data_IF_697025257084
#
_entry.id   IF_697025257084
#
_cell.length_a   1.000
_cell.length_b   1.000
_cell.length_c   1.000
_cell.angle_alpha   90.00
_cell.angle_beta   90.00
_cell.angle_gamma   90.00
#
_symmetry.space_group_name_H-M   'P 1'
#
loop_
_entity.id
_entity.type
_entity.pdbx_description
1 polymer ?
#
# COMPACT_ATOMS: atom_id res chain seq x y z
N UNK A 1 60.56 -34.95 -0.57
CA UNK A 1 58.94 -34.70 -1.24
C UNK A 1 58.29 -35.61 0.25
N UNK A 2 57.79 -34.63 0.74
CA UNK A 2 56.45 -35.15 1.34
C UNK A 2 56.37 -35.90 2.80
N UNK A 3 56.44 -35.00 3.48
CA UNK A 3 55.59 -35.21 4.72
C UNK A 3 54.31 -36.05 4.94
N UNK A 4 54.35 -36.84 6.02
CA UNK A 4 53.09 -37.14 6.50
C UNK A 4 53.46 -37.69 7.88
N UNK A 5 53.27 -37.00 8.83
CA UNK A 5 53.64 -36.85 10.22
C UNK A 5 52.37 -36.83 11.35
N UNK A 6 51.33 -38.23 11.44
CA UNK A 6 50.43 -38.53 11.54
C UNK A 6 50.28 -38.65 13.02
N UNK A 7 50.53 -36.89 13.43
CA UNK A 7 49.99 -36.79 14.44
C UNK A 7 48.74 -36.62 15.22
N UNK A 8 48.27 -37.71 15.80
CA UNK A 8 47.20 -37.92 16.43
C UNK A 8 46.96 -36.77 17.57
N UNK A 9 46.64 -35.58 17.17
CA UNK A 9 46.08 -34.72 17.78
C UNK A 9 45.05 -34.99 18.64
N UNK A 10 44.72 -35.79 19.92
CA UNK A 10 44.34 -36.15 21.28
C UNK A 10 43.78 -34.34 21.20
N UNK A 11 42.44 -33.93 20.71
CA UNK A 11 41.98 -33.09 21.46
C UNK A 11 41.42 -33.23 22.51
N UNK A 12 42.10 -32.89 23.73
CA UNK A 12 41.50 -33.12 24.82
C UNK A 12 40.29 -32.12 25.31
N UNK A 13 38.94 -32.06 24.75
CA UNK A 13 37.97 -31.93 24.84
C UNK A 13 38.61 -31.01 26.65
N UNK A 14 39.18 -29.66 26.78
CA UNK A 14 38.95 -28.83 28.02
C UNK A 14 37.98 -28.17 27.97
N UNK A 15 36.71 -28.85 28.43
CA UNK A 15 35.42 -27.81 28.50
C UNK A 15 36.64 -27.24 29.66
N UNK A 16 36.54 -25.90 29.39
CA UNK A 16 36.83 -24.85 30.55
C UNK A 16 35.36 -24.47 30.31
N UNK A 17 34.86 -24.95 31.98
CA UNK A 17 33.37 -24.69 32.65
C UNK A 17 34.02 -23.23 33.27
N UNK A 18 34.24 -22.31 32.49
CA UNK A 18 33.82 -20.98 32.76
C UNK A 18 32.68 -21.08 33.73
N UNK A 19 32.74 -21.61 35.28
CA UNK A 19 31.97 -21.46 36.04
C UNK A 19 32.34 -19.67 36.19
N UNK A 20 31.72 -18.99 35.01
CA UNK A 20 31.49 -17.21 35.94
C UNK A 20 30.23 -17.52 37.34
N UNK A 21 31.36 -18.00 38.10
CA UNK A 21 30.65 -17.48 39.66
C UNK A 21 30.06 -16.33 39.65
N UNK A 22 28.58 -15.92 39.04
CA UNK A 22 28.16 -15.04 38.90
C UNK A 22 27.85 -14.55 40.72
N UNK A 23 29.01 -13.68 41.41
CA UNK A 23 29.13 -12.68 42.14
C UNK A 23 28.09 -11.96 42.37
N UNK A 24 26.78 -12.91 42.51
CA UNK A 24 25.60 -12.28 43.04
C UNK A 24 25.73 -11.16 44.34
N UNK A 25 25.60 -10.08 44.04
CA UNK A 25 25.64 -8.94 45.52
C UNK A 25 26.45 -8.45 46.23
N UNK A 26 26.76 -7.70 46.11
CA UNK A 26 27.33 -6.79 47.22
C UNK A 26 26.80 -5.39 47.26
N UNK A 27 25.76 -5.23 46.34
CA UNK A 27 24.94 -3.84 46.75
C UNK A 27 23.71 -4.29 46.42
N UNK A 28 23.15 -4.17 48.14
CA UNK A 28 21.58 -4.00 48.91
C UNK A 28 20.91 -3.21 49.19
N UNK A 29 19.59 -2.98 49.12
CA UNK A 29 19.18 -1.96 49.63
C UNK A 29 18.46 -1.88 50.84
N UNK A 30 18.59 -1.09 51.93
CA UNK A 30 17.77 -0.91 53.13
C UNK A 30 16.42 -0.79 52.72
N UNK A 31 15.88 -1.74 53.61
CA UNK A 31 14.24 -2.23 53.36
C UNK A 31 13.86 -1.39 54.03
N UNK A 32 14.46 -0.42 55.45
CA UNK A 32 14.28 0.23 56.44
C UNK A 32 15.17 1.77 56.70
N UNK A 33 15.05 2.47 57.55
CA UNK A 33 16.39 3.29 58.20
C UNK A 33 17.41 2.37 58.75
N UNK A 34 18.37 2.53 58.29
CA UNK A 34 19.50 1.67 59.10
C UNK A 34 20.31 2.24 59.91
N UNK A 35 20.67 2.18 61.11
CA UNK A 35 21.45 2.41 62.14
C UNK A 35 22.85 2.12 61.88
N UNK A 36 23.63 2.44 61.52
CA UNK A 36 25.51 1.86 60.64
C UNK A 36 26.09 2.32 62.20
N UNK A 37 26.43 0.99 62.76
CA UNK A 37 27.10 0.75 64.24
C UNK A 37 29.04 0.98 63.81
N UNK A 38 29.76 0.91 64.87
CA UNK A 38 31.23 1.04 65.15
C UNK A 38 31.31 -0.34 65.04
N UNK A 39 30.70 -1.53 65.51
CA UNK A 39 30.96 -2.76 65.63
C UNK A 39 29.67 -3.49 65.61
N UNK A 40 29.73 -4.95 65.41
CA UNK A 40 28.53 -5.92 65.30
C UNK A 40 28.12 -6.37 66.70
N UNK A 41 26.96 -5.29 66.61
CA UNK A 41 25.77 -5.70 68.13
C UNK A 41 25.53 -4.28 68.21
N UNK A 42 24.23 -4.49 69.14
CA UNK A 42 23.77 -3.67 70.06
C UNK A 42 23.99 -2.42 71.10
N UNK A 43 25.18 -3.21 71.10
CA UNK A 43 25.83 -2.29 72.51
C UNK A 43 27.17 -1.24 71.82
N UNK A 44 27.35 -1.34 70.26
CA UNK A 44 28.21 -0.23 70.13
C UNK A 44 27.42 0.49 69.44
N UNK A 45 28.28 2.02 69.62
CA UNK A 45 27.79 3.33 69.38
C UNK A 45 27.30 3.10 68.01
N UNK A 46 26.00 3.96 67.36
CA UNK A 46 25.73 4.69 66.04
C UNK A 46 26.14 5.44 65.73
N UNK A 47 27.31 5.12 64.84
CA UNK A 47 27.76 5.91 63.62
C UNK A 47 27.45 7.01 62.51
N UNK A 48 26.35 6.29 62.40
CA UNK A 48 25.82 7.08 61.36
C UNK A 48 24.40 6.62 61.25
N UNK A 49 23.08 7.26 60.17
CA UNK A 49 22.10 6.42 59.65
C UNK A 49 22.04 6.49 57.84
N UNK A 50 21.35 6.01 57.81
CA UNK A 50 20.93 5.39 56.21
C UNK A 50 19.79 5.45 56.22
N UNK A 51 19.16 6.60 55.44
CA UNK A 51 17.72 6.12 54.98
C UNK A 51 17.19 5.45 54.37
N UNK A 52 15.86 4.67 54.46
CA UNK A 52 15.24 3.58 54.07
C UNK A 52 14.84 3.55 52.20
N UNK A 53 15.59 3.15 51.45
CA UNK A 53 15.15 2.36 50.14
C UNK A 53 16.93 3.34 49.23
N UNK A 54 17.85 3.25 50.16
CA UNK A 54 19.37 3.34 50.14
C UNK A 54 19.74 2.27 49.70
N UNK A 55 20.93 2.27 48.44
CA UNK A 55 21.23 1.18 48.18
C UNK A 55 22.83 1.47 48.95
N UNK A 56 23.69 0.44 49.59
CA UNK A 56 24.49 0.21 50.16
C UNK A 56 25.61 -1.28 49.82
N UNK A 57 27.03 -1.00 50.12
CA UNK A 57 27.25 -1.94 49.29
C UNK A 57 28.18 -2.79 50.69
N UNK A 58 27.96 -3.84 50.62
CA UNK A 58 27.61 -5.38 51.60
C UNK A 58 29.28 -5.75 51.24
N UNK A 59 30.33 -5.42 52.46
CA UNK A 59 31.70 -5.91 52.54
C UNK A 59 31.74 -7.11 52.63
N UNK A 60 30.85 -7.48 53.74
CA UNK A 60 31.04 -8.85 54.18
C UNK A 60 29.65 -9.17 55.25
N UNK A 61 29.51 -10.37 55.36
CA UNK A 61 28.46 -10.62 56.18
C UNK A 61 28.93 -12.32 56.87
N UNK A 62 28.24 -12.40 58.04
CA UNK A 62 28.17 -13.35 59.00
C UNK A 62 29.01 -12.94 60.24
N UNK A 63 28.83 -11.98 61.06
CA UNK A 63 28.92 -11.06 62.03
C UNK A 63 27.71 -11.89 63.07
N UNK A 64 27.04 -12.88 63.10
CA UNK A 64 26.14 -12.86 63.44
C UNK A 64 25.28 -12.25 62.58
N UNK A 65 24.02 -11.52 63.01
CA UNK A 65 22.63 -10.81 62.37
C UNK A 65 23.45 -9.64 61.44
N UNK A 66 24.72 -9.39 61.46
CA UNK A 66 25.43 -8.40 61.07
C UNK A 66 26.08 -8.02 60.05
N UNK A 67 25.65 -7.84 59.07
CA UNK A 67 26.58 -7.34 57.98
C UNK A 67 27.38 -6.07 58.54
N UNK A 68 28.90 -5.96 57.43
CA UNK A 68 29.19 -4.78 57.04
C UNK A 68 29.23 -4.33 56.01
N UNK A 69 28.97 -3.25 55.74
CA UNK A 69 28.45 -2.26 55.05
C UNK A 69 29.57 -0.68 54.58
N UNK A 70 30.03 -0.34 53.59
CA UNK A 70 30.17 1.10 53.10
C UNK A 70 29.01 1.97 52.65
N UNK A 71 29.00 2.63 53.02
CA UNK A 71 27.94 3.96 52.91
C UNK A 71 28.54 5.31 52.71
N UNK A 72 28.85 5.57 51.43
CA UNK A 72 29.85 6.48 50.83
C UNK A 72 31.36 6.72 51.25
N UNK A 73 32.27 7.34 52.30
CA UNK A 73 33.09 7.13 52.43
C UNK A 73 33.27 6.23 54.04
N UNK A 74 32.20 5.97 54.63
CA UNK A 74 32.01 5.33 56.05
C UNK A 74 31.67 3.80 55.77
N UNK A 75 32.78 3.18 56.84
CA UNK A 75 32.36 1.53 56.94
C UNK A 75 31.69 1.52 58.24
N UNK A 76 30.89 0.85 58.40
CA UNK A 76 30.03 0.20 59.45
C UNK A 76 29.43 -1.14 59.77
N UNK A 77 28.55 -1.12 60.43
CA UNK A 77 27.81 -2.69 60.68
C UNK A 77 26.44 -2.06 60.96
N UNK A 78 26.09 -3.18 59.97
CA UNK A 78 23.88 -3.11 60.27
C UNK A 78 23.90 -4.67 60.33
N UNK A 79 22.40 -4.10 60.73
CA UNK A 79 21.68 -5.41 60.67
C UNK A 79 20.87 -6.33 59.17
N UNK A 80 21.63 -7.22 59.26
CA UNK A 80 21.34 -8.55 57.81
C UNK A 80 20.14 -8.12 57.27
N UNK A 81 18.89 -8.43 58.27
CA UNK A 81 17.88 -8.19 57.86
C UNK A 81 17.08 -7.68 57.50
N UNK A 82 17.42 -6.23 57.29
CA UNK A 82 17.53 -4.86 56.94
C UNK A 82 17.62 -4.50 55.56
N UNK A 83 18.55 -5.67 54.99
CA UNK A 83 18.78 -5.47 53.57
C UNK A 83 18.35 -6.35 52.94
N UNK A 84 17.98 -6.20 51.72
CA UNK A 84 16.86 -6.40 50.44
C UNK A 84 17.94 -6.27 49.13
N UNK A 85 17.39 -7.74 48.47
CA UNK A 85 17.91 -7.51 47.20
C UNK A 85 17.37 -6.78 46.16
N UNK A 86 18.05 -5.82 45.68
CA UNK A 86 16.99 -4.63 44.75
C UNK A 86 17.32 -5.69 43.51
N UNK A 87 16.32 -6.54 42.67
CA UNK A 87 16.10 -6.89 41.60
C UNK A 87 15.79 -6.27 40.50
N UNK A 88 15.21 -5.23 41.17
CA UNK A 88 13.93 -4.30 39.98
C UNK A 88 14.81 -3.88 38.66
N UNK A 89 16.18 -3.51 38.68
CA UNK A 89 17.41 -3.23 37.60
C UNK A 89 17.53 -4.66 36.58
N UNK A 90 17.50 -5.34 37.63
CA UNK A 90 17.60 -7.11 37.00
C UNK A 90 16.14 -7.47 36.00
N UNK A 91 15.43 -7.45 36.40
CA UNK A 91 13.71 -7.57 36.07
C UNK A 91 13.69 -6.92 34.86
N UNK A 92 13.65 -5.48 35.05
CA UNK A 92 13.67 -4.70 34.22
C UNK A 92 14.82 -4.63 32.71
N UNK A 93 15.85 -4.95 33.05
CA UNK A 93 16.90 -5.46 31.91
C UNK A 93 16.45 -6.82 31.01
N UNK A 94 15.66 -7.41 32.10
CA UNK A 94 14.78 -8.56 31.41
C UNK A 94 13.97 -8.34 30.45
N UNK A 95 12.78 -7.46 31.46
CA UNK A 95 11.86 -6.83 30.45
C UNK A 95 12.19 -6.13 29.07
N UNK A 96 13.36 -5.14 29.18
CA UNK A 96 13.74 -4.25 28.75
C UNK A 96 13.99 -5.70 26.95
N UNK A 97 14.76 -6.35 27.23
CA UNK A 97 15.39 -7.57 26.34
C UNK A 97 14.24 -8.03 25.67
N UNK A 98 13.30 -8.79 26.80
CA UNK A 98 12.05 -9.07 25.97
C UNK A 98 11.04 -8.70 25.53
N UNK A 99 10.98 -7.07 25.57
CA UNK A 99 10.33 -6.38 24.58
C UNK A 99 11.11 -6.62 23.21
N UNK A 100 12.44 -6.21 23.40
CA UNK A 100 13.02 -5.80 21.96
C UNK A 100 12.41 -6.99 21.09
N UNK A 101 13.07 -8.16 22.18
CA UNK A 101 13.22 -9.89 20.82
C UNK A 101 11.24 -9.90 20.65
N UNK A 102 10.81 -9.56 21.16
CA UNK A 102 9.37 -9.08 20.41
C UNK A 102 9.27 -8.44 19.22
N UNK A 103 10.02 -7.27 19.49
CA UNK A 103 9.67 -6.20 18.71
C UNK A 103 10.59 -6.86 17.29
N UNK A 104 11.45 -7.65 17.44
CA UNK A 104 12.39 -7.92 16.36
C UNK A 104 11.78 -8.88 16.02
N UNK A 105 10.68 -9.95 16.54
CA UNK A 105 9.93 -11.05 16.03
C UNK A 105 8.88 -10.58 15.38
N UNK A 106 7.95 -9.36 16.18
CA UNK A 106 7.09 -8.95 15.30
C UNK A 106 7.31 -8.24 14.22
N UNK A 107 8.88 -6.95 14.29
CA UNK A 107 8.73 -6.92 12.77
C UNK A 107 9.26 -8.18 11.53
N UNK A 108 10.19 -9.31 11.84
CA UNK A 108 10.10 -10.33 11.04
C UNK A 108 8.91 -10.84 10.41
N UNK A 109 7.90 -11.41 11.23
CA UNK A 109 6.64 -11.86 10.72
C UNK A 109 6.00 -10.66 9.95
N UNK A 110 6.00 -9.11 10.13
CA UNK A 110 5.42 -8.26 9.49
C UNK A 110 6.17 -8.54 7.68
N UNK A 111 7.58 -8.59 8.22
CA UNK A 111 8.37 -8.26 6.67
C UNK A 111 7.80 -9.98 5.86
N UNK A 112 7.83 -11.00 6.55
CA UNK A 112 6.95 -12.43 5.92
C UNK A 112 5.77 -12.25 5.60
N UNK A 113 4.52 -11.63 6.47
CA UNK A 113 3.46 -11.03 6.03
C UNK A 113 2.84 -10.58 4.23
N UNK A 114 4.14 -9.55 4.28
CA UNK A 114 4.23 -8.58 3.11
C UNK A 114 4.85 -9.40 2.01
N UNK A 115 5.87 -10.17 2.36
CA UNK A 115 6.31 -11.29 1.27
C UNK A 115 5.40 -12.14 0.37
N UNK A 116 4.84 -12.43 1.06
CA UNK A 116 3.09 -13.72 1.19
C UNK A 116 2.25 -13.20 0.49
N UNK A 117 2.49 -11.82 0.48
CA UNK A 117 0.99 -10.63 -0.29
C UNK A 117 1.38 -10.32 -1.40
N UNK A 118 2.47 -10.00 -1.79
CA UNK A 118 3.43 -9.71 -2.71
C UNK A 118 3.25 -10.51 -3.73
N UNK A 119 3.71 -12.40 -3.12
CA UNK A 119 4.05 -13.42 -3.91
C UNK A 119 1.83 -13.41 -4.16
N UNK A 120 1.62 -13.91 -3.54
CA UNK A 120 -0.06 -13.76 -4.23
C UNK A 120 -0.25 -12.93 -4.54
N UNK A 121 -0.16 -11.02 -4.56
CA UNK A 121 -0.69 -10.60 -5.68
C UNK A 121 -0.32 -11.13 -6.96
N UNK A 122 1.21 -11.46 -7.23
CA UNK A 122 1.81 -11.73 -8.26
C UNK A 122 1.13 -12.84 -8.97
N UNK A 123 1.24 -14.15 -8.02
CA UNK A 123 0.34 -15.24 -8.82
C UNK A 123 -1.51 -15.08 -9.07
N UNK A 124 -2.15 -13.90 -8.41
CA UNK A 124 -3.41 -13.65 -8.98
C UNK A 124 -3.02 -13.11 -10.31
N UNK A 125 -1.94 -11.76 -10.60
CA UNK A 125 -1.96 -11.31 -11.33
C UNK A 125 -2.04 -11.98 -13.05
N UNK A 126 -1.25 -12.95 -12.59
CA UNK A 126 -0.64 -14.16 -13.85
C UNK A 126 -1.62 -15.01 -14.47
N UNK A 127 -2.45 -15.27 -12.96
CA UNK A 127 -3.84 -15.67 -13.14
C UNK A 127 -4.90 -15.35 -13.68
N UNK A 128 -5.15 -13.77 -13.50
CA UNK A 128 -5.79 -12.83 -14.45
C UNK A 128 -5.83 -12.85 -15.67
N UNK A 129 -4.20 -12.47 -16.27
CA UNK A 129 -3.56 -12.63 -17.65
C UNK A 129 -3.86 -14.02 -18.35
N UNK A 130 -3.88 -14.86 -17.47
CA UNK A 130 -3.76 -16.45 -18.21
C UNK A 130 -5.78 -16.60 -18.58
N UNK A 131 -6.41 -16.00 -17.87
CA UNK A 131 -7.76 -15.94 -17.71
C UNK A 131 -8.43 -15.24 -18.98
N UNK A 132 -7.49 -14.14 -19.46
CA UNK A 132 -7.99 -12.71 -20.61
C UNK A 132 -7.83 -13.68 -21.87
N UNK A 133 -6.79 -14.10 -21.77
CA UNK A 133 -5.18 -14.83 -22.91
C UNK A 133 -6.52 -16.19 -23.40
N UNK A 134 -6.97 -16.88 -22.48
CA UNK A 134 -8.37 -17.76 -22.65
C UNK A 134 -9.14 -17.08 -23.28
N UNK A 135 -10.09 -16.28 -22.63
CA UNK A 135 -11.17 -15.67 -23.16
C UNK A 135 -10.88 -15.26 -24.93
N UNK A 136 -10.00 -14.29 -25.05
CA UNK A 136 -9.63 -14.09 -26.16
C UNK A 136 -9.20 -15.47 -26.92
N UNK A 137 -8.94 -16.19 -27.00
CA UNK A 137 -9.05 -17.29 -27.41
C UNK A 137 -10.46 -18.13 -28.07
N UNK A 138 -11.10 -18.12 -27.31
CA UNK A 138 -12.63 -18.59 -27.10
C UNK A 138 -13.59 -17.25 -27.73
N UNK A 139 -13.29 -16.48 -27.59
CA UNK A 139 -13.67 -15.33 -28.72
C UNK A 139 -13.15 -15.41 -30.36
N UNK A 140 -12.42 -15.21 -30.12
CA UNK A 140 -11.62 -15.31 -31.47
C UNK A 140 -12.03 -17.16 -32.35
N UNK A 141 -12.61 -18.10 -31.20
CA UNK A 141 -12.63 -19.35 -31.83
C UNK A 141 -14.37 -19.14 -32.33
N UNK A 142 -15.22 -18.76 -31.60
CA UNK A 142 -16.35 -18.07 -31.40
C UNK A 142 -17.01 -17.02 -33.04
N UNK A 143 -15.85 -16.61 -33.03
CA UNK A 143 -15.71 -15.57 -34.39
C UNK A 143 -15.56 -16.18 -35.58
N UNK A 144 -14.46 -16.71 -35.62
CA UNK A 144 -14.42 -18.17 -36.72
C UNK A 144 -15.42 -18.94 -37.28
N UNK A 145 -16.04 -19.82 -36.20
CA UNK A 145 -17.57 -20.24 -36.03
C UNK A 145 -18.51 -19.58 -36.74
N UNK A 146 -18.81 -18.20 -36.44
CA UNK A 146 -19.59 -17.32 -36.71
C UNK A 146 -19.26 -17.33 -37.92
N UNK A 147 -18.35 -16.97 -38.73
CA UNK A 147 -17.89 -16.69 -39.89
C UNK A 147 -18.24 -18.37 -41.26
N UNK A 148 -17.81 -18.69 -40.20
CA UNK A 148 -18.13 -20.53 -41.34
C UNK A 148 -19.32 -20.50 -41.50
N UNK A 149 -19.93 -20.62 -40.42
CA UNK A 149 -21.62 -20.31 -40.44
C UNK A 149 -22.21 -19.05 -41.61
N UNK A 150 -21.82 -18.25 -41.50
CA UNK A 150 -22.46 -17.25 -42.32
C UNK A 150 -21.91 -17.50 -43.64
N UNK A 151 -21.05 -18.32 -43.84
CA UNK A 151 -20.44 -18.52 -45.71
C UNK A 151 -21.14 -19.55 -45.69
N UNK A 152 -21.28 -20.09 -45.00
CA UNK A 152 -21.87 -21.48 -45.08
C UNK A 152 -23.60 -21.45 -45.80
N UNK A 153 -24.36 -20.28 -45.01
CA UNK A 153 -25.71 -19.99 -45.55
C UNK A 153 -25.61 -19.16 -46.66
N UNK A 154 -24.51 -18.26 -46.98
CA UNK A 154 -24.22 -17.60 -48.34
C UNK A 154 -24.43 -18.69 -49.68
N UNK A 155 -23.32 -19.55 -49.31
CA UNK A 155 -23.31 -20.59 -50.46
C UNK A 155 -24.61 -21.24 -50.61
N UNK A 156 -25.24 -21.93 -49.14
CA UNK A 156 -26.63 -22.10 -49.81
C UNK A 156 -28.23 -21.22 -50.43
N UNK A 157 -27.49 -20.02 -50.13
CA UNK A 157 -28.69 -19.25 -50.65
C UNK A 157 -28.17 -18.84 -51.92
N UNK A 158 -26.94 -18.81 -52.67
CA UNK A 158 -26.39 -18.57 -54.05
C UNK A 158 -26.99 -20.08 -54.56
N UNK A 159 -26.95 -21.21 -54.25
CA UNK A 159 -27.44 -22.25 -54.46
C UNK A 159 -28.97 -22.82 -55.11
N UNK A 160 -29.40 -21.91 -53.87
CA UNK A 160 -30.81 -22.08 -53.92
C UNK A 160 -31.67 -20.46 -55.14
N UNK A 161 -30.65 -19.70 -55.38
CA UNK A 161 -30.90 -18.63 -56.26
C UNK A 161 -30.53 -19.35 -57.76
N UNK A 162 -29.64 -20.49 -57.96
CA UNK A 162 -29.16 -20.70 -59.14
C UNK A 162 -30.34 -21.78 -59.61
N UNK A 163 -30.36 -22.44 -58.88
CA UNK A 163 -31.46 -23.60 -58.79
C UNK A 163 -32.89 -22.87 -59.38
N UNK A 164 -33.33 -21.73 -58.77
CA UNK A 164 -34.46 -20.70 -59.46
C UNK A 164 -34.24 -20.16 -60.65
N UNK A 165 -33.05 -19.93 -61.07
CA UNK A 165 -32.56 -19.32 -62.52
C UNK A 165 -32.59 -20.39 -63.22
N UNK A 166 -32.38 -21.90 -63.51
CA UNK A 166 -32.60 -22.88 -63.68
C UNK A 166 -33.92 -23.22 -64.15
N UNK A 167 -34.92 -23.25 -63.08
CA UNK A 167 -36.29 -23.52 -63.45
C UNK A 167 -37.10 -22.39 -63.87
N UNK A 168 -36.53 -21.04 -64.51
CA UNK A 168 -37.42 -19.84 -64.93
C UNK A 168 -36.57 -20.47 -66.04
N UNK A 169 -35.19 -20.44 -66.65
CA UNK A 169 -34.51 -20.84 -67.62
C UNK A 169 -35.44 -22.09 -68.51
N UNK A 170 -35.59 -22.91 -68.01
CA UNK A 170 -36.12 -24.52 -68.65
C UNK A 170 -37.94 -23.82 -68.64
N UNK A 171 -39.25 -22.81 -67.95
CA UNK A 171 -39.93 -22.66 -67.91
C UNK A 171 -40.36 -21.79 -69.28
N UNK A 172 -39.22 -20.48 -69.82
CA UNK A 172 -38.85 -20.25 -70.88
C UNK A 172 -38.86 -20.78 -71.91
N UNK A 173 -38.50 -21.89 -71.95
CA UNK A 173 -38.03 -22.99 -73.13
C UNK A 173 -39.16 -23.91 -73.10
N UNK A 174 -39.84 -23.73 -71.93
CA UNK A 174 -41.64 -24.85 -72.12
C UNK A 174 -42.08 -23.83 -72.66
N UNK A 175 -42.40 -22.36 -72.83
CA UNK A 175 -43.15 -21.48 -73.10
C UNK A 175 -43.05 -21.22 -74.80
N UNK A 176 -41.55 -21.13 -75.07
CA UNK A 176 -41.34 -21.10 -76.30
C UNK A 176 -41.34 -22.28 -77.31
N UNK A 177 -41.04 -23.61 -76.64
CA UNK A 177 -41.67 -24.50 -77.63
C UNK A 177 -43.69 -24.90 -77.73
N UNK A 178 -44.25 -24.53 -76.40
CA UNK A 178 -45.79 -24.46 -76.96
C UNK A 178 -46.09 -23.40 -77.91
N UNK A 179 -45.30 -22.12 -77.68
CA UNK A 179 -45.90 -20.87 -79.00
C UNK A 179 -45.54 -21.72 -80.36
N UNK A 180 -44.01 -22.21 -80.30
CA UNK A 180 -43.86 -22.63 -81.67
C UNK A 180 -44.98 -24.05 -82.25
N UNK A 181 -45.11 -24.58 -80.83
CA UNK A 181 -46.57 -25.82 -81.41
C UNK A 181 -47.20 -24.94 -81.73
N UNK A 182 -48.31 -24.09 -81.48
CA UNK A 182 -49.47 -23.20 -81.45
C UNK A 182 -49.39 -22.44 -83.29
N UNK A 183 -47.69 -21.76 -83.35
CA UNK A 183 -47.77 -21.49 -84.72
C UNK A 183 -47.62 -22.39 -86.07
N UNK A 184 -47.53 -23.80 -85.49
CA UNK A 184 -47.44 -25.32 -86.09
C UNK A 184 -48.85 -25.93 -86.20
N UNK A 185 -49.54 -25.87 -85.27
CA UNK A 185 -50.97 -25.64 -85.63
C UNK A 185 -51.80 -24.76 -86.29
N UNK A 186 -51.55 -23.67 -86.20
CA UNK A 186 -51.85 -22.19 -87.24
C UNK A 186 -51.39 -22.91 -88.62
N UNK A 187 -51.13 -23.65 -88.75
CA UNK A 187 -50.48 -23.63 -90.50
C UNK A 187 -51.22 -24.79 -90.52
N UNK A 188 -51.70 -25.90 -90.40
CA UNK A 188 -52.16 -26.74 -90.58
C UNK A 188 -53.58 -26.90 -90.14
N UNK A 189 -54.84 -26.13 -90.64
CA UNK A 189 -55.87 -25.81 -90.37
C UNK A 189 -57.03 -27.40 -89.70
N UNK A 190 -57.58 -26.60 -88.53
CA UNK A 190 -58.93 -27.35 -88.27
C UNK A 190 -59.64 -27.26 -86.84
N UNK A 191 -60.46 -26.41 -86.62
CA UNK A 191 -61.45 -26.05 -85.94
C UNK A 191 -61.33 -26.61 -84.27
N UNK A 192 -62.26 -25.55 -83.66
CA UNK A 192 -63.19 -25.77 -82.17
C UNK A 192 -61.80 -25.55 -81.16
N UNK A 193 -62.52 -24.64 -80.28
CA UNK A 193 -63.60 -23.51 -79.67
C UNK A 193 -63.30 -23.03 -77.90
N UNK A 194 -63.85 -22.07 -77.54
CA UNK A 194 -64.33 -22.02 -76.30
C UNK A 194 -63.29 -21.56 -75.20
N UNK A 195 -63.89 -20.35 -74.63
CA UNK A 195 -63.27 -19.65 -73.46
C UNK A 195 -62.94 -20.58 -72.04
N UNK A 196 -63.15 -19.71 -70.84
CA UNK A 196 -62.34 -18.68 -70.34
C UNK A 196 -61.22 -18.35 -68.75
N UNK A 197 -60.94 -17.30 -68.59
CA UNK A 197 -61.17 -17.34 -67.14
C UNK A 197 -59.87 -16.68 -66.53
N UNK A 198 -60.78 -15.55 -65.56
CA UNK A 198 -59.87 -14.03 -64.94
C UNK A 198 -59.16 -14.53 -63.52
N UNK A 199 -57.90 -13.71 -63.32
CA UNK A 199 -58.00 -13.57 -62.51
C UNK A 199 -56.52 -12.85 -61.37
N UNK A 200 -56.32 -12.50 -60.59
CA UNK A 200 -55.33 -11.54 -60.33
C UNK A 200 -54.37 -11.62 -59.46
N UNK A 201 -53.26 -11.15 -59.22
CA UNK A 201 -52.58 -11.44 -58.15
C UNK A 201 -51.15 -9.81 -58.11
N UNK A 202 -51.44 -8.47 -57.57
CA UNK A 202 -50.79 -8.48 -56.61
C UNK A 202 -49.19 -8.20 -56.63
N UNK A 203 -48.94 -6.68 -56.87
CA UNK A 203 -47.38 -6.57 -57.07
C UNK A 203 -47.24 -5.91 -55.69
N UNK A 204 -46.27 -6.86 -55.03
CA UNK A 204 -45.59 -6.73 -53.51
C UNK A 204 -44.21 -5.75 -53.94
N UNK A 205 -44.79 -5.06 -53.04
CA UNK A 205 -43.22 -3.58 -53.29
C UNK A 205 -43.05 -3.52 -51.57
N UNK A 206 -42.48 -4.02 -50.97
CA UNK A 206 -41.94 -3.45 -49.57
C UNK A 206 -40.64 -2.61 -49.82
N UNK A 207 -40.52 -1.11 -49.77
CA UNK A 207 -38.89 -0.90 -49.69
C UNK A 207 -39.30 -0.13 -48.25
N UNK A 208 -38.37 -0.47 -47.39
CA UNK A 208 -37.66 -0.08 -46.02
C UNK A 208 -37.70 1.54 -46.04
N UNK A 209 -38.00 2.32 -44.82
CA UNK A 209 -37.16 3.22 -44.70
C UNK A 209 -36.47 3.27 -42.84
N UNK A 210 -35.69 2.65 -42.37
CA UNK A 210 -35.23 2.75 -40.96
C UNK A 210 -34.57 4.05 -40.50
N UNK A 211 -35.36 5.04 -40.01
CA UNK A 211 -34.58 6.29 -39.54
C UNK A 211 -33.09 6.00 -38.80
N UNK A 212 -32.21 7.10 -39.43
CA UNK A 212 -31.13 7.40 -39.16
C UNK A 212 -30.81 8.72 -38.25
N UNK A 213 -31.05 8.62 -36.73
CA UNK A 213 -30.37 9.43 -35.98
C UNK A 213 -29.23 10.04 -35.63
N UNK A 214 -29.03 10.87 -35.90
CA UNK A 214 -27.77 11.65 -35.58
C UNK A 214 -27.43 11.91 -34.21
N UNK A 215 -25.82 11.60 -34.20
CA UNK A 215 -25.35 11.82 -32.58
C UNK A 215 -25.44 13.66 -32.46
N UNK A 216 -25.79 14.10 -31.36
CA UNK A 216 -25.52 15.15 -30.74
C UNK A 216 -24.05 15.56 -30.37
N UNK A 217 -23.33 15.99 -30.75
CA UNK A 217 -21.77 16.43 -30.70
C UNK A 217 -21.75 17.39 -29.62
N UNK A 218 -21.80 16.99 -28.03
CA UNK A 218 -21.87 18.17 -27.22
C UNK A 218 -20.02 18.45 -26.92
N UNK A 219 -19.94 19.49 -27.51
CA UNK A 219 -18.59 19.69 -27.09
C UNK A 219 -18.36 20.17 -25.83
N UNK A 220 -17.43 18.70 -25.07
CA UNK A 220 -17.05 19.58 -23.24
C UNK A 220 -15.73 20.14 -23.31
N UNK A 221 -16.27 21.43 -22.79
CA UNK A 221 -14.78 22.44 -22.41
C UNK A 221 -14.47 21.69 -21.24
N UNK A 222 -12.64 20.92 -21.65
CA UNK A 222 -11.90 20.95 -21.07
C UNK A 222 -11.90 21.77 -19.93
N UNK A 223 -12.17 21.27 -18.63
CA UNK A 223 -12.41 22.46 -17.41
C UNK A 223 -10.49 23.39 -17.19
N UNK A 224 -9.64 22.25 -17.63
CA UNK A 224 -7.95 22.45 -17.29
C UNK A 224 -7.84 22.58 -18.52
N UNK A 225 -8.49 22.71 -19.57
CA UNK A 225 -7.58 23.12 -20.77
C UNK A 225 -6.78 24.37 -20.79
N UNK A 226 -6.62 25.53 -20.19
CA UNK A 226 -5.88 26.30 -19.73
C UNK A 226 -4.41 26.00 -18.46
N UNK A 227 -4.96 24.86 -18.17
CA UNK A 227 -3.50 24.29 -16.77
C UNK A 227 -1.98 23.58 -17.29
N UNK A 228 -0.73 23.99 -16.93
CA UNK A 228 -0.40 23.20 -17.79
C UNK A 228 0.28 21.96 -17.18
N UNK A 229 0.68 20.97 -17.91
CA UNK A 229 1.22 19.62 -16.80
C UNK A 229 2.26 20.18 -16.23
N UNK A 230 2.40 19.73 -15.42
CA UNK A 230 4.22 19.50 -14.84
C UNK A 230 4.47 18.21 -14.36
N UNK A 231 5.51 17.79 -14.03
CA UNK A 231 6.22 16.69 -13.83
C UNK A 231 7.10 17.14 -12.75
N UNK A 232 7.36 16.24 -11.79
CA UNK A 232 8.12 16.30 -10.60
C UNK A 232 8.67 15.15 -10.03
N UNK A 233 10.26 15.45 -9.82
CA UNK A 233 10.88 14.39 -9.34
C UNK A 233 10.27 14.13 -7.91
N UNK A 234 10.42 12.92 -7.52
CA UNK A 234 10.18 12.56 -6.04
C UNK A 234 11.03 13.05 -5.18
N UNK A 235 10.25 14.02 -4.18
CA UNK A 235 11.11 14.85 -2.66
C UNK A 235 10.96 16.51 -3.46
N UNK A 236 10.61 17.10 -4.57
CA UNK A 236 10.19 17.79 -4.77
C UNK A 236 9.34 18.52 -4.36
N UNK A 237 8.88 19.77 -4.36
CA UNK A 237 8.29 20.66 -3.87
C UNK A 237 7.44 21.43 -5.30
N UNK A 238 6.13 21.21 -5.47
CA UNK A 238 5.48 21.82 -6.97
C UNK A 238 5.62 23.10 -6.69
N UNK A 239 5.76 24.01 -8.01
CA UNK A 239 5.89 25.32 -8.53
C UNK A 239 4.60 25.95 -8.17
N UNK A 240 2.94 25.15 -8.06
CA UNK A 240 2.02 26.17 -7.59
C UNK A 240 2.30 26.37 -5.73
N UNK A 241 3.61 25.89 -5.26
CA UNK A 241 3.67 25.78 -4.00
C UNK A 241 5.01 27.32 -3.81
N UNK A 242 5.43 27.91 -5.07
CA UNK A 242 6.98 28.69 -5.01
C UNK A 242 6.94 29.23 -4.36
N UNK A 243 6.07 30.21 -2.96
CA UNK A 243 6.14 30.97 -2.58
C UNK A 243 6.44 30.30 -1.25
N UNK A 244 6.19 28.97 -0.88
CA UNK A 244 6.54 28.41 0.31
C UNK A 244 8.13 28.13 0.67
N UNK A 245 8.15 28.51 1.95
CA UNK A 245 9.56 27.71 2.17
C UNK A 245 10.03 26.73 3.48
N UNK A 246 10.53 25.66 2.79
CA UNK A 246 10.93 24.48 3.88
C UNK A 246 11.16 24.83 5.16
N UNK A 247 11.04 24.14 6.34
CA UNK A 247 11.41 24.55 7.97
C UNK A 247 12.02 23.58 8.20
N UNK A 248 13.88 23.51 8.41
CA UNK A 248 14.48 22.51 8.82
C UNK A 248 15.06 22.59 10.55
N UNK A 249 15.23 20.94 11.44
CA UNK A 249 15.45 21.21 12.64
C UNK A 249 16.83 20.50 12.53
N UNK A 250 18.15 20.68 12.23
CA UNK A 250 19.20 20.28 11.98
C UNK A 250 19.30 19.36 13.29
N UNK A 251 19.59 19.91 14.25
CA UNK A 251 19.94 19.40 15.63
C UNK A 251 19.06 17.80 15.51
N UNK A 252 17.81 17.59 15.06
CA UNK A 252 17.15 16.88 15.21
C UNK A 252 17.00 15.46 14.21
N UNK A 253 17.78 14.68 14.70
CA UNK A 253 17.69 13.25 13.38
C UNK A 253 16.60 12.58 13.12
N UNK A 254 15.52 13.15 12.88
CA UNK A 254 14.83 12.25 12.70
C UNK A 254 14.13 12.32 11.54
N UNK A 255 12.96 11.71 10.89
CA UNK A 255 12.43 11.64 9.80
C UNK A 255 10.78 11.29 9.65
N UNK A 256 10.24 11.60 8.80
CA UNK A 256 8.84 10.68 7.95
C UNK A 256 9.21 10.46 6.66
N UNK A 257 8.68 8.69 6.86
CA UNK A 257 9.17 7.86 5.81
C UNK A 257 7.92 7.76 5.21
N UNK A 258 7.88 8.52 3.79
CA UNK A 258 6.10 8.12 2.90
C UNK A 258 6.72 7.09 2.12
N UNK A 259 5.72 5.90 1.88
CA UNK A 259 5.63 5.02 0.86
C UNK A 259 4.31 5.04 -0.14
N UNK A 260 4.77 5.28 -1.46
CA UNK A 260 3.84 5.79 -2.19
C UNK A 260 3.24 4.50 -3.06
N UNK A 261 2.11 3.91 -3.09
CA UNK A 261 1.52 2.61 -4.07
C UNK A 261 1.51 3.17 -5.17
N UNK A 262 1.21 1.88 -6.36
CA UNK A 262 1.46 2.09 -7.23
C UNK A 262 0.33 2.83 -8.33
N UNK A 263 -0.62 3.25 -8.00
CA UNK A 263 -2.18 3.67 -8.66
C UNK A 263 -1.87 5.05 -8.53
N UNK A 264 -1.12 6.40 -7.82
CA UNK A 264 -1.54 7.05 -7.70
C UNK A 264 -0.01 8.34 -7.50
N UNK A 265 0.06 9.33 -7.53
CA UNK A 265 1.23 10.08 -7.05
C UNK A 265 0.40 10.42 -5.96
N UNK A 266 1.41 11.54 -5.27
CA UNK A 266 0.66 12.35 -4.15
C UNK A 266 1.35 13.55 -4.05
N UNK A 267 0.56 14.66 -3.34
CA UNK A 267 1.55 15.75 -2.71
C UNK A 267 1.37 15.90 -1.30
N UNK A 268 2.33 15.47 -0.74
CA UNK A 268 1.92 15.46 0.69
C UNK A 268 2.56 16.62 1.44
N UNK A 269 1.74 17.85 2.39
CA UNK A 269 1.77 18.51 3.33
C UNK A 269 2.17 17.96 4.81
N UNK A 270 3.52 18.33 4.92
CA UNK A 270 2.93 17.89 6.68
C UNK A 270 3.73 19.29 7.45
N UNK A 271 2.19 19.37 8.30
CA UNK A 271 1.47 20.47 9.08
C UNK A 271 1.29 20.64 10.44
N UNK A 272 2.39 21.45 10.97
CA UNK A 272 2.18 21.67 12.47
C UNK A 272 0.92 22.00 12.94
N UNK A 273 0.85 21.60 14.47
CA UNK A 273 -0.20 21.65 14.66
C UNK A 273 0.20 23.03 15.95
N UNK A 274 -0.84 23.49 15.65
CA UNK A 274 -0.51 25.19 16.99
C UNK A 274 -1.79 24.79 17.84
N UNK A 275 -1.82 26.17 18.54
CA UNK A 275 -3.16 25.75 19.82
C UNK A 275 -4.53 25.85 19.41
N UNK A 276 -4.72 26.35 18.19
CA UNK A 276 -6.27 26.39 17.28
C UNK A 276 -5.16 25.95 15.34
N UNK A 277 -6.14 26.24 15.25
CA UNK A 277 -6.46 25.45 13.28
C UNK A 277 -5.69 26.28 12.77
N UNK A 278 -6.06 27.79 13.30
CA UNK A 278 -5.48 29.42 12.60
C UNK A 278 -4.00 29.23 12.87
N UNK A 279 -3.80 29.11 13.75
CA UNK A 279 -2.18 28.50 14.28
C UNK A 279 -1.18 28.00 13.78
N UNK A 280 -1.81 26.84 13.17
CA UNK A 280 -1.29 25.88 11.97
C UNK A 280 -0.32 26.19 11.01
N UNK A 281 0.63 25.50 10.80
CA UNK A 281 1.46 25.64 9.71
C UNK A 281 2.35 25.05 9.52
N UNK A 282 2.43 24.90 8.01
CA UNK A 282 2.97 23.86 6.96
C UNK A 282 4.25 23.73 6.90
N UNK A 283 4.98 22.80 7.27
CA UNK A 283 6.42 22.73 7.25
C UNK A 283 6.99 22.07 6.10
N UNK A 284 6.11 21.58 5.50
CA UNK A 284 7.08 20.71 3.98
C UNK A 284 5.80 20.26 3.43
N UNK A 285 6.20 20.46 1.62
CA UNK A 285 5.17 20.01 1.02
C UNK A 285 6.04 19.16 0.23
N UNK A 286 5.83 17.75 -0.33
CA UNK A 286 6.84 17.22 -0.82
C UNK A 286 5.92 16.56 -2.45
N UNK A 287 6.18 16.17 -3.69
CA UNK A 287 5.87 15.62 -4.43
C UNK A 287 6.19 14.16 -4.89
N UNK A 288 5.64 13.55 -4.56
CA UNK A 288 5.83 11.79 -4.31
C UNK A 288 5.47 10.40 -5.69
N UNK A 289 5.72 10.67 -6.40
CA UNK A 289 5.30 9.34 -7.58
C UNK A 289 5.02 7.87 -6.73
N UNK A 290 4.53 7.61 -8.17
CA UNK A 290 3.55 6.01 -7.51
C UNK A 290 5.10 4.88 -7.57
N UNK A 291 4.74 4.02 -7.00
CA UNK A 291 5.96 3.44 -6.45
C UNK A 291 7.08 3.85 -5.71
N UNK A 292 7.35 5.04 -5.27
CA UNK A 292 8.60 5.47 -4.69
C UNK A 292 8.62 6.18 -3.12
N UNK A 293 9.44 6.12 -2.37
CA UNK A 293 9.52 6.22 -1.00
C UNK A 293 10.14 7.32 -0.93
N UNK A 294 9.96 8.57 -0.32
CA UNK A 294 10.09 9.43 0.30
C UNK A 294 10.56 9.48 1.57
N UNK A 295 11.77 10.05 2.21
CA UNK A 295 11.90 10.59 3.30
C UNK A 295 12.22 12.48 3.60
N UNK A 296 10.83 12.59 4.37
CA UNK A 296 11.24 14.12 4.83
C UNK A 296 12.06 14.31 6.29
N UNK A 297 12.98 14.64 6.53
CA UNK A 297 14.22 14.51 7.00
C UNK A 297 14.34 16.14 7.94
N UNK A 298 14.20 16.00 9.23
CA UNK A 298 14.39 16.81 10.28
C UNK A 298 13.76 17.89 10.47
N UNK A 299 12.39 17.44 10.58
CA UNK A 299 11.08 17.77 11.40
C UNK A 299 11.77 18.55 12.32
N UNK A 300 11.43 19.71 12.71
CA UNK A 300 10.73 20.23 14.14
C UNK A 300 10.47 19.65 14.69
N UNK A 301 10.71 19.86 16.40
CA UNK A 301 9.65 19.16 17.17
C UNK A 301 8.41 20.40 17.22
N UNK A 302 7.18 19.13 17.75
CA UNK A 302 5.83 19.52 17.45
C UNK A 302 5.16 18.16 17.15
N UNK A 303 3.99 18.29 17.10
CA UNK A 303 2.68 17.43 16.52
C UNK A 303 2.28 18.06 15.57
N UNK A 304 2.07 17.09 14.73
CA UNK A 304 1.95 17.34 12.96
C UNK A 304 0.62 16.50 12.65
N UNK A 305 -0.29 16.82 11.50
CA UNK A 305 -1.27 15.69 10.75
C UNK A 305 -0.59 16.02 9.15
N UNK A 306 -0.96 15.35 8.42
CA UNK A 306 -0.42 15.14 7.22
C UNK A 306 -1.88 15.85 6.55
N UNK A 307 -1.87 16.61 5.16
CA UNK A 307 -3.05 16.93 4.14
C UNK A 307 -2.14 16.63 2.69
N UNK A 308 -2.93 15.33 2.08
CA UNK A 308 -2.20 14.98 0.99
C UNK A 308 -3.51 15.37 -0.07
N UNK A 309 -2.64 15.42 -1.33
CA UNK A 309 -3.51 15.57 -2.58
C UNK A 309 -2.91 13.75 -3.11
N UNK A 310 -3.96 13.07 -3.39
CA UNK A 310 -3.33 11.83 -4.35
C UNK A 310 -4.43 12.40 -5.97
N UNK A 311 -3.77 11.43 -6.81
CA UNK A 311 -4.23 11.11 -8.08
C UNK A 311 -2.64 11.30 -9.01
N UNK A 312 -3.37 11.51 -10.34
CA UNK A 312 -2.18 11.43 -11.28
C UNK A 312 -2.67 12.61 -12.64
N UNK A 313 -1.53 13.14 -13.31
CA UNK A 313 -1.73 14.30 -13.76
C UNK A 313 -1.62 15.30 -12.89
N UNK A 314 -0.74 15.95 -12.55
CA UNK A 314 -0.51 17.31 -11.70
C UNK A 314 -0.48 18.48 -13.06
N UNK A 315 -1.78 18.97 -12.68
CA UNK A 315 -1.72 20.71 -13.88
C UNK A 315 -1.34 21.71 -12.60
N UNK A 316 -0.85 22.72 -13.36
CA UNK A 316 -0.63 23.84 -12.16
C UNK A 316 -1.15 25.27 -13.41
N UNK A 317 -2.09 26.28 -12.51
CA UNK A 317 -2.04 27.44 -13.48
C UNK A 317 -1.37 28.66 -12.89
N UNK A 318 -1.61 29.82 -13.69
CA UNK A 318 -0.90 30.78 -13.49
C UNK A 318 -1.26 31.27 -12.14
N UNK A 319 -2.28 30.88 -11.53
CA UNK A 319 -2.33 31.59 -10.38
C UNK A 319 -2.15 31.00 -8.87
N UNK A 320 -1.00 30.20 -9.01
CA UNK A 320 -0.03 29.22 -8.42
C UNK A 320 -1.17 28.55 -7.59
N UNK A 321 -2.19 27.53 -8.39
CA UNK A 321 -2.62 26.23 -7.87
C UNK A 321 -2.54 25.06 -8.44
N UNK A 322 -2.31 23.83 -8.03
CA UNK A 322 -1.72 22.72 -8.96
C UNK A 322 -3.13 21.68 -8.42
N UNK A 323 -3.36 21.06 -9.64
CA UNK A 323 -4.54 19.83 -9.19
C UNK A 323 -3.77 18.74 -9.79
N UNK A 324 -4.32 17.31 -9.57
CA UNK A 324 -4.20 16.11 -10.17
C UNK A 324 -5.24 16.38 -11.07
N UNK A 325 -5.09 15.81 -12.24
CA UNK A 325 -6.33 15.98 -13.29
C UNK A 325 -7.29 14.22 -13.44
N UNK A 326 -6.75 13.38 -12.67
CA UNK A 326 -6.85 12.28 -12.98
C UNK A 326 -7.19 11.63 -11.37
N UNK A 327 -8.80 11.22 -11.32
CA UNK A 327 -8.69 10.11 -10.05
C UNK A 327 -8.24 11.45 -8.52
N UNK A 328 -8.60 12.50 -9.32
CA UNK A 328 -8.37 13.39 -7.51
C UNK A 328 -8.81 13.13 -6.36
N UNK A 329 -8.04 12.78 -5.17
CA UNK A 329 -8.47 12.99 -4.00
C UNK A 329 -8.04 13.59 -2.94
N UNK A 330 -8.32 14.69 -1.94
CA UNK A 330 -8.06 14.75 -1.14
C UNK A 330 -8.23 14.78 0.24
N UNK A 331 -7.32 14.86 1.24
CA UNK A 331 -7.02 14.40 2.79
C UNK A 331 -6.53 14.46 3.41
N UNK A 332 -7.17 15.70 4.93
CA UNK A 332 -6.45 15.43 5.58
C UNK A 332 -6.55 14.43 7.09
N UNK A 333 -5.25 13.72 7.06
CA UNK A 333 -5.17 12.78 7.95
C UNK A 333 -5.72 12.93 9.49
N UNK A 334 -6.36 11.93 9.77
CA UNK A 334 -6.80 12.08 11.78
C UNK A 334 -5.61 11.71 12.66
N UNK A 335 -4.74 11.28 12.15
CA UNK A 335 -3.26 10.89 12.52
C UNK A 335 -2.35 11.92 13.12
N UNK A 336 -1.95 11.96 14.26
CA UNK A 336 -1.08 12.86 14.85
C UNK A 336 0.14 12.08 15.03
N UNK A 337 1.17 12.97 14.47
CA UNK A 337 2.07 12.57 14.58
C UNK A 337 3.15 13.51 15.60
N UNK A 338 4.19 13.07 16.50
CA UNK A 338 4.25 14.13 17.62
C UNK A 338 6.04 13.76 17.47
N UNK A 339 6.40 14.66 17.11
CA UNK A 339 8.08 14.73 17.27
C UNK A 339 8.69 15.87 18.06
N UNK A 340 8.27 15.67 19.09
CA UNK A 340 9.13 16.08 20.39
C UNK A 340 9.57 15.40 20.85
N UNK A 341 11.24 15.50 20.78
CA UNK A 341 12.33 14.81 21.37
C UNK A 341 11.76 14.15 23.01
N UNK A 342 11.80 12.95 23.41
CA UNK A 342 11.39 12.20 24.90
C UNK A 342 12.59 12.21 25.26
N UNK A 343 12.48 12.88 26.95
CA UNK A 343 13.84 12.62 27.89
C UNK A 343 13.77 11.10 28.48
N UNK A 344 14.58 10.58 28.51
CA UNK A 344 14.33 9.05 28.85
C UNK A 344 16.15 9.06 29.79
N UNK A 345 15.73 7.56 31.18
CA UNK A 345 16.71 7.74 31.71
C UNK A 345 18.12 7.10 30.95
N UNK A 346 17.98 6.72 29.69
CA UNK A 346 18.59 6.65 28.71
C UNK A 346 19.50 7.79 27.68
N UNK A 347 18.55 8.52 27.81
CA UNK A 347 19.39 9.75 27.07
C UNK A 347 18.23 10.04 25.90
N UNK A 348 18.39 11.12 24.64
CA UNK A 348 17.00 11.60 24.16
C UNK A 348 16.27 11.15 23.06
N UNK A 349 15.48 10.34 22.99
CA UNK A 349 14.86 9.58 21.78
C UNK A 349 14.33 11.10 21.03
N UNK A 350 14.25 10.56 19.97
CA UNK A 350 14.05 11.62 18.71
C UNK A 350 12.87 11.07 18.20
N UNK A 351 11.82 10.89 17.75
CA UNK A 351 10.55 9.93 17.08
C UNK A 351 11.19 10.21 15.51
N UNK A 352 10.72 9.22 14.77
CA UNK A 352 10.54 9.11 13.57
C UNK A 352 9.41 8.01 13.30
N UNK A 353 8.94 8.63 12.16
CA UNK A 353 7.68 7.87 11.38
C UNK A 353 7.56 7.18 10.55
N UNK A 354 6.25 6.73 9.83
CA UNK A 354 6.34 5.83 8.67
C UNK A 354 4.62 5.85 8.03
N UNK A 355 4.46 6.18 7.10
CA UNK A 355 3.20 6.28 6.42
C UNK A 355 3.50 5.68 5.14
N UNK A 356 2.11 4.65 4.81
CA UNK A 356 1.62 4.35 3.40
C UNK A 356 0.51 4.96 2.54
N UNK A 357 0.78 5.31 1.95
CA UNK A 357 0.04 6.15 0.66
C UNK A 357 -0.76 4.68 -0.18
N UNK A 358 -1.51 4.31 -0.45
CA UNK A 358 -1.98 3.38 -1.39
C UNK A 358 -3.53 3.75 -1.57
N UNK A 359 -3.57 3.70 -3.05
CA UNK A 359 -4.91 3.72 -3.39
C UNK A 359 -5.65 2.52 -4.21
N UNK A 360 -6.17 2.04 -4.30
CA UNK A 360 -7.24 1.25 -4.59
C UNK A 360 -6.96 1.54 -6.40
N UNK A 361 -6.98 0.44 -7.43
CA UNK A 361 -6.97 0.56 -8.83
C UNK A 361 -8.11 1.22 -9.54
N UNK A 362 -9.21 1.11 -8.53
CA UNK A 362 -10.82 1.98 -8.76
C UNK A 362 -10.21 3.70 -8.49
N UNK A 363 -9.19 4.15 -7.96
CA UNK A 363 -9.05 5.23 -7.21
C UNK A 363 -9.35 5.57 -5.65
N UNK A 364 -9.87 4.23 -5.05
CA UNK A 364 -10.62 4.81 -3.95
C UNK A 364 -9.42 4.43 -2.52
N UNK A 365 -9.22 5.23 -1.32
CA UNK A 365 -8.51 4.40 -0.49
C UNK A 365 -9.21 3.34 0.05
N UNK A 366 -8.41 2.23 0.44
CA UNK A 366 -8.43 0.84 0.66
C UNK A 366 -9.31 0.79 2.04
N UNK A 367 -9.46 1.65 2.68
CA UNK A 367 -10.32 1.54 3.82
C UNK A 367 -11.22 2.36 4.09
N UNK A 368 -12.70 1.38 4.21
CA UNK A 368 -13.93 1.98 4.24
C UNK A 368 -14.28 3.51 3.73
N UNK A 369 -14.15 3.24 2.37
CA UNK A 369 -15.33 4.24 1.61
C UNK A 369 -14.84 5.86 1.73
N UNK A 370 -13.59 6.47 1.74
CA UNK A 370 -13.31 7.10 2.22
C UNK A 370 -13.36 8.32 0.91
N UNK A 371 -14.21 9.14 0.49
CA UNK A 371 -14.37 10.22 -0.33
C UNK A 371 -13.87 11.30 0.13
N UNK A 372 -13.72 12.59 -0.39
CA UNK A 372 -12.80 13.57 0.18
C UNK A 372 -13.23 14.16 1.18
N UNK A 373 -12.48 14.17 2.12
CA UNK A 373 -12.78 14.99 3.86
C UNK A 373 -12.19 16.19 3.50
N UNK A 374 -11.38 16.62 2.61
CA UNK A 374 -11.09 18.25 2.04
C UNK A 374 -11.11 18.91 0.75
N UNK A 375 -11.57 20.04 0.37
CA UNK A 375 -12.03 20.01 -0.95
C UNK A 375 -10.45 21.05 -1.21
N UNK A 376 -10.35 21.03 -2.59
CA UNK A 376 -8.90 21.91 -3.37
C UNK A 376 -8.89 22.98 -2.93
N UNK A 377 -9.69 23.81 -2.40
CA UNK A 377 -9.32 25.21 -1.93
C UNK A 377 -8.85 25.15 -0.32
N UNK A 378 -9.25 24.60 0.47
CA UNK A 378 -8.68 24.13 1.35
C UNK A 378 -7.03 23.20 1.55
N UNK A 379 -7.19 22.28 0.40
CA UNK A 379 -5.52 21.68 0.12
C UNK A 379 -4.66 22.74 -0.32
N UNK A 380 -5.30 24.15 -0.75
CA UNK A 380 -4.37 25.27 -1.15
C UNK A 380 -3.69 25.96 0.02
N UNK A 381 -4.25 26.33 0.96
CA UNK A 381 -4.31 26.98 2.50
C UNK A 381 -2.85 26.59 2.69
N UNK A 382 -2.11 27.22 3.71
CA UNK A 382 -0.89 27.00 4.08
C UNK A 382 -0.70 28.56 5.20
#
# INVERSE_FOLDING_TARGET
>A
MKSIFTFILLLVMTTTTTFAQKSLERYLMSSSKLEVRSGPGANYNTIAEVPQGTQVYVISSGYGEWSTIQYKSLNGFVLTKLLIEDNSIAEAERAAKLAEDRKKAARLAAEAAIARAEEAKRAAAEAARRAIAEAERLQRQAEADAANAAAAAEAANKNKSAAERRRLAELAETERALAEANKRVAQNGSSTASTPIESKSSHGGNSENSAKAAPSNATRIDKFASWEKKTYKTGATPKSFGKFKPKFDYKLDNYLKIDVGANTDCVVKLVRMGKTEKDDKTMRIVYINSNQTQFIRNIPAGEYYCVIAYGKEWKENGNGKGVFTKKPLYEKSEDVLNFNPIKTSEGINVPSYSLSLDLLPNGSLGYDGADDNIGVGEFHSY
#
